data_IF_394851864906
#
_entry.id   IF_394851864906
#
_cell.length_a   1.000
_cell.length_b   1.000
_cell.length_c   1.000
_cell.angle_alpha   90.00
_cell.angle_beta   90.00
_cell.angle_gamma   90.00
#
_symmetry.space_group_name_H-M   'P 1'
#
loop_
_entity.id
_entity.type
_entity.pdbx_description
1 polymer ?
#
# COMPACT_ATOMS: atom_id res chain seq x y z
N UNK A 1 -14.07 -23.41 3.33
CA UNK A 1 -13.83 -22.20 3.63
C UNK A 1 -14.93 -21.71 4.44
N UNK A 2 -14.48 -21.29 5.77
CA UNK A 2 -15.27 -20.16 6.73
C UNK A 2 -15.98 -18.91 5.87
N UNK A 3 -17.38 -18.85 5.67
CA UNK A 3 -17.70 -17.64 4.74
C UNK A 3 -17.33 -16.34 5.83
N UNK A 4 -17.06 -15.31 5.14
CA UNK A 4 -17.20 -13.80 5.81
C UNK A 4 -17.58 -13.57 6.54
N UNK A 5 -17.65 -13.52 8.11
CA UNK A 5 -18.69 -12.82 8.96
C UNK A 5 -18.41 -10.94 8.73
N UNK A 6 -19.75 -10.66 9.64
CA UNK A 6 -19.79 -9.11 9.02
C UNK A 6 -18.80 -8.34 9.99
N UNK A 7 -18.18 -8.66 11.27
CA UNK A 7 -17.03 -7.91 11.56
C UNK A 7 -15.83 -7.75 10.68
N UNK A 8 -15.11 -8.84 9.95
CA UNK A 8 -14.66 -8.71 8.87
C UNK A 8 -14.71 -8.10 7.57
N UNK A 9 -15.79 -7.92 7.38
CA UNK A 9 -16.12 -7.30 5.96
C UNK A 9 -16.08 -6.11 6.67
N UNK A 10 -16.67 -5.56 7.45
CA UNK A 10 -16.39 -4.18 8.39
C UNK A 10 -14.95 -3.79 8.26
N UNK A 11 -14.08 -4.80 8.84
CA UNK A 11 -12.80 -4.38 8.64
C UNK A 11 -11.77 -4.22 7.31
N UNK A 12 -12.43 -5.19 6.74
CA UNK A 12 -12.19 -4.95 5.13
C UNK A 12 -12.21 -4.02 4.34
N UNK A 13 -13.71 -3.35 4.35
CA UNK A 13 -13.79 -1.97 3.90
C UNK A 13 -13.29 -0.81 4.55
N UNK A 14 -13.36 -0.56 6.37
CA UNK A 14 -12.39 0.18 7.10
C UNK A 14 -11.06 -0.10 6.00
N UNK A 15 -10.55 -0.97 6.16
CA UNK A 15 -9.01 -1.05 5.78
C UNK A 15 -8.21 -0.18 4.14
N UNK A 16 -9.84 -0.99 3.13
CA UNK A 16 -9.83 -0.01 1.89
C UNK A 16 -9.81 1.28 2.10
N UNK A 17 -10.67 1.61 2.79
CA UNK A 17 -10.83 3.46 3.02
C UNK A 17 -9.80 4.08 3.42
N UNK A 18 -8.83 3.07 4.43
CA UNK A 18 -7.94 4.07 4.70
C UNK A 18 -6.84 4.21 4.00
N UNK A 19 -6.47 3.09 2.99
CA UNK A 19 -5.49 2.87 1.85
C UNK A 19 -6.14 3.63 1.02
N UNK A 20 -7.05 3.66 0.51
CA UNK A 20 -7.63 4.33 -0.51
C UNK A 20 -7.32 5.53 -0.18
N UNK A 21 -7.86 6.60 0.86
CA UNK A 21 -7.37 7.75 1.49
C UNK A 21 -6.02 8.15 1.96
N UNK A 22 -4.83 7.14 1.64
CA UNK A 22 -3.51 7.28 1.60
C UNK A 22 -3.26 8.48 0.10
N UNK A 23 -3.88 7.63 -0.52
CA UNK A 23 -3.72 8.86 -2.20
C UNK A 23 -3.96 10.07 -1.86
N UNK A 24 -5.71 10.91 -1.45
CA UNK A 24 -5.88 11.17 -0.83
C UNK A 24 -4.97 12.73 -0.17
N UNK A 25 -4.38 12.26 1.32
CA UNK A 25 -3.40 12.81 2.30
C UNK A 25 -1.93 13.06 1.41
N UNK A 26 -1.92 12.19 0.14
CA UNK A 26 -0.47 12.33 -0.38
C UNK A 26 -0.85 13.24 -1.48
N UNK A 27 -1.58 13.23 -2.25
CA UNK A 27 -2.32 14.77 -3.06
C UNK A 27 -2.35 16.23 -1.96
N UNK A 28 -2.96 15.97 -0.88
CA UNK A 28 -2.92 17.36 0.06
C UNK A 28 -2.04 17.44 0.29
N UNK A 29 -0.72 17.20 0.48
CA UNK A 29 0.38 17.09 1.92
C UNK A 29 1.78 17.26 0.58
N UNK A 30 1.83 16.35 0.05
CA UNK A 30 3.31 16.07 -1.21
C UNK A 30 3.82 17.73 -2.01
N UNK A 31 2.50 18.90 -2.57
CA UNK A 31 3.04 19.65 -3.33
C UNK A 31 3.76 20.61 -2.33
N UNK A 32 3.29 20.58 -0.76
CA UNK A 32 3.82 21.47 0.42
C UNK A 32 5.01 20.95 0.87
N UNK A 33 5.06 19.24 1.27
CA UNK A 33 5.83 18.97 2.01
C UNK A 33 7.34 18.31 0.96
N UNK A 34 6.86 17.78 0.23
CA UNK A 34 7.72 17.14 -0.69
C UNK A 34 7.69 16.06 -0.05
N UNK A 35 8.12 15.08 -1.09
CA UNK A 35 7.74 13.76 -0.96
C UNK A 35 8.66 13.09 0.23
N UNK A 36 10.05 13.59 0.01
CA UNK A 36 11.08 13.08 1.33
C UNK A 36 10.42 13.24 2.63
N UNK A 37 10.46 14.42 2.84
CA UNK A 37 9.83 15.17 4.15
C UNK A 37 8.20 14.40 4.27
N UNK A 38 7.31 14.44 3.91
CA UNK A 38 6.16 14.15 3.48
C UNK A 38 6.10 12.39 4.36
N UNK A 39 7.39 11.51 3.17
CA UNK A 39 7.19 10.24 3.75
C UNK A 39 7.93 9.65 4.93
N UNK A 40 8.97 10.28 5.29
CA UNK A 40 10.01 10.25 6.31
C UNK A 40 9.18 10.84 7.48
N UNK A 41 7.74 11.79 7.54
CA UNK A 41 7.19 11.51 8.76
C UNK A 41 5.86 10.44 8.84
N UNK A 42 5.52 9.65 7.60
CA UNK A 42 4.33 8.83 7.40
C UNK A 42 5.24 7.71 8.30
N UNK A 43 6.63 7.49 7.99
CA UNK A 43 7.03 6.27 8.50
C UNK A 43 7.63 6.02 9.87
N UNK A 44 7.93 7.53 10.25
CA UNK A 44 8.16 7.79 11.96
C UNK A 44 6.84 7.34 12.65
N UNK A 45 5.88 8.09 11.84
CA UNK A 45 4.68 8.11 13.07
C UNK A 45 4.01 6.80 12.96
N UNK A 46 4.12 6.23 11.47
CA UNK A 46 3.85 4.62 11.96
C UNK A 46 4.62 3.86 12.50
N UNK A 47 6.78 4.19 12.66
CA UNK A 47 7.11 3.55 13.63
C UNK A 47 6.67 3.41 15.35
N UNK A 48 6.61 4.73 15.45
CA UNK A 48 6.38 5.14 16.38
C UNK A 48 4.98 4.39 17.35
N UNK A 49 3.51 4.56 16.37
CA UNK A 49 2.51 3.97 16.39
C UNK A 49 2.68 2.80 16.73
N UNK A 50 3.30 1.70 15.80
CA UNK A 50 3.67 0.48 16.19
C UNK A 50 3.94 -0.09 17.14
N UNK A 51 5.19 0.53 17.24
CA UNK A 51 6.25 0.30 19.07
C UNK A 51 4.84 0.85 20.15
N UNK A 52 4.11 1.38 20.20
CA UNK A 52 3.77 2.11 21.16
C UNK A 52 2.68 0.76 21.71
N UNK A 53 1.99 0.50 20.26
CA UNK A 53 1.47 -1.07 20.52
C UNK A 53 1.87 -2.09 20.93
N UNK A 54 2.96 -2.47 20.43
CA UNK A 54 4.18 -3.37 20.77
C UNK A 54 4.13 -3.42 22.24
N UNK A 55 4.84 -2.53 23.08
CA UNK A 55 5.06 -2.34 24.52
C UNK A 55 3.26 -2.20 25.31
N UNK A 56 2.68 -1.82 24.56
CA UNK A 56 1.10 -1.91 25.50
C UNK A 56 0.87 -3.54 25.60
N UNK A 57 1.10 -3.88 24.72
CA UNK A 57 0.81 -5.97 24.26
C UNK A 57 1.63 -6.13 25.01
N UNK A 58 2.79 -5.61 25.31
CA UNK A 58 3.71 -6.36 26.48
C UNK A 58 3.56 -6.39 27.63
N UNK A 59 3.17 -5.14 27.61
CA UNK A 59 2.54 -4.98 29.60
C UNK A 59 1.64 -5.68 29.86
N UNK A 60 0.50 -6.10 28.81
CA UNK A 60 -1.22 -6.64 29.19
C UNK A 60 -0.59 -8.29 29.66
N UNK A 61 0.67 -8.98 28.96
CA UNK A 61 0.83 -10.05 28.60
C UNK A 61 1.57 -10.15 30.51
N UNK A 62 0.69 -11.55 30.76
CA UNK A 62 0.92 -11.25 32.29
C UNK A 62 2.30 -12.04 32.73
N UNK A 63 3.56 -12.27 33.33
CA UNK A 63 5.03 -12.06 33.65
C UNK A 63 5.07 -13.88 33.00
N UNK A 64 4.61 -14.43 31.99
CA UNK A 64 5.30 -16.06 31.24
C UNK A 64 6.81 -15.65 31.28
N UNK A 65 7.56 -16.36 31.38
CA UNK A 65 9.09 -16.58 31.76
C UNK A 65 9.76 -15.42 30.82
N UNK A 66 11.40 -15.52 31.47
CA UNK A 66 12.68 -14.44 30.73
C UNK A 66 12.66 -14.86 29.51
N UNK A 67 12.22 -15.87 28.55
CA UNK A 67 12.34 -16.37 26.94
C UNK A 67 11.21 -15.69 26.43
N UNK A 68 10.37 -14.47 26.75
CA UNK A 68 9.26 -13.77 25.97
C UNK A 68 10.15 -12.27 25.65
N UNK A 69 11.15 -11.88 26.74
CA UNK A 69 11.57 -10.69 26.96
C UNK A 69 12.65 -10.49 26.13
N UNK A 70 13.19 -11.51 25.42
CA UNK A 70 14.34 -11.77 24.11
C UNK A 70 13.75 -11.42 22.86
N UNK A 71 12.51 -11.12 22.88
CA UNK A 71 11.72 -11.42 21.49
C UNK A 71 11.71 -10.65 20.31
N UNK A 72 11.63 -9.04 21.10
CA UNK A 72 11.63 -7.83 20.30
C UNK A 72 13.22 -7.52 19.60
N UNK A 73 14.21 -7.57 20.33
CA UNK A 73 15.75 -7.07 20.06
C UNK A 73 16.44 -8.49 19.36
N UNK A 74 15.84 -9.28 19.74
CA UNK A 74 16.40 -10.72 19.44
C UNK A 74 16.23 -10.56 17.62
N UNK A 75 14.75 -10.79 17.58
CA UNK A 75 13.91 -10.83 16.35
C UNK A 75 14.87 -9.34 15.71
N UNK A 76 14.75 -8.17 15.74
CA UNK A 76 15.29 -7.27 14.79
C UNK A 76 16.84 -7.46 14.76
N UNK A 77 17.40 -8.04 15.64
CA UNK A 77 18.72 -8.12 14.99
C UNK A 77 19.10 -9.31 14.17
N UNK A 78 18.21 -10.63 14.38
CA UNK A 78 18.40 -11.31 13.51
C UNK A 78 17.57 -11.73 12.38
N UNK A 79 16.64 -10.59 12.26
CA UNK A 79 16.30 -10.55 10.68
C UNK A 79 16.29 -8.81 10.49
N UNK A 80 17.43 -7.80 10.79
CA UNK A 80 17.53 -6.46 10.27
C UNK A 80 17.64 -6.80 8.80
N UNK A 81 18.18 -7.17 7.60
CA UNK A 81 18.56 -7.28 6.49
C UNK A 81 16.73 -7.57 5.89
N UNK A 82 16.42 -8.82 6.57
CA UNK A 82 15.08 -8.73 6.16
C UNK A 82 14.24 -7.39 6.24
N UNK A 83 14.24 -7.07 6.94
CA UNK A 83 13.33 -5.19 7.45
C UNK A 83 13.80 -4.64 6.33
N UNK A 84 15.48 -4.16 6.21
CA UNK A 84 15.91 -3.30 5.52
C UNK A 84 15.21 -3.67 4.37
N UNK A 85 15.12 -4.98 3.37
CA UNK A 85 14.68 -4.98 2.41
C UNK A 85 13.21 -4.62 2.04
N UNK A 86 12.41 -5.02 2.73
CA UNK A 86 11.15 -5.27 3.10
C UNK A 86 10.86 -3.27 3.46
N UNK A 87 12.08 -2.86 4.36
CA UNK A 87 11.31 -1.23 4.30
C UNK A 87 12.02 -0.40 3.22
N UNK A 88 13.08 -1.12 2.51
CA UNK A 88 12.85 -0.24 1.07
C UNK A 88 11.92 -0.46 -0.02
N UNK A 89 11.87 -2.06 0.07
CA UNK A 89 11.19 -2.27 -1.02
C UNK A 89 9.63 -1.97 -1.04
N UNK A 90 8.85 -2.29 0.43
CA UNK A 90 7.39 -2.50 0.72
C UNK A 90 7.22 -1.19 0.92
N UNK A 91 8.10 -0.17 1.33
CA UNK A 91 7.62 1.33 2.03
C UNK A 91 8.76 2.67 1.97
N UNK A 92 9.70 2.31 1.85
CA UNK A 92 10.60 3.73 1.57
C UNK A 92 10.49 4.20 -0.27
N UNK A 93 10.55 3.14 -1.13
CA UNK A 93 10.49 3.16 -2.54
C UNK A 93 9.55 3.75 -2.50
N UNK A 94 8.31 3.01 -2.97
CA UNK A 94 7.24 3.01 -2.75
C UNK A 94 6.19 4.34 -2.94
N UNK A 95 6.43 4.34 -1.12
CA UNK A 95 5.73 5.72 -0.94
C UNK A 95 6.76 7.02 -1.11
N UNK A 96 7.95 6.91 -1.57
CA UNK A 96 8.55 7.98 -1.90
C UNK A 96 8.15 8.86 -3.53
N UNK A 97 7.89 6.92 -4.58
CA UNK A 97 8.01 7.53 -5.93
C UNK A 97 5.99 7.73 -6.10
N UNK A 98 5.20 6.90 -5.12
CA UNK A 98 3.50 7.43 -5.00
C UNK A 98 3.67 9.72 -4.58
N UNK A 99 4.33 9.50 -3.32
CA UNK A 99 4.68 10.90 -3.33
C UNK A 99 4.81 11.68 -3.95
N UNK A 100 6.09 11.45 -4.91
CA UNK A 100 6.49 12.10 -5.96
C UNK A 100 5.28 12.72 -7.07
N UNK A 101 4.57 11.15 -7.82
CA UNK A 101 3.72 11.05 -8.78
C UNK A 101 2.75 12.12 -7.98
N UNK A 102 2.29 12.01 -6.35
CA UNK A 102 0.86 12.68 -5.92
C UNK A 102 1.16 14.50 -6.48
N UNK A 103 2.20 14.70 -6.55
CA UNK A 103 2.36 16.76 -6.67
C UNK A 103 1.51 16.66 -7.69
N UNK A 104 1.85 16.10 -9.09
CA UNK A 104 1.32 15.94 -10.50
C UNK A 104 -0.39 14.93 -10.51
N UNK A 105 -0.05 13.90 -10.29
CA UNK A 105 -1.05 13.46 -10.68
C UNK A 105 -2.73 13.53 -9.72
N UNK A 106 -3.99 12.56 -10.07
CA UNK A 106 -5.05 12.75 -9.16
C UNK A 106 -5.19 11.65 -8.14
N UNK A 107 -5.18 11.70 -6.86
CA UNK A 107 -5.45 10.75 -6.03
C UNK A 107 -6.35 9.55 -6.61
N UNK A 108 -7.14 9.53 -7.18
CA UNK A 108 -8.00 8.28 -8.40
C UNK A 108 -7.27 7.86 -9.38
N UNK A 109 -6.07 8.81 -10.21
CA UNK A 109 -5.34 7.95 -10.85
C UNK A 109 -4.13 6.96 -9.79
N UNK A 110 -3.83 7.25 -9.07
CA UNK A 110 -2.84 6.97 -8.11
C UNK A 110 -3.30 5.19 -7.93
N UNK A 111 -4.90 5.78 -7.18
CA UNK A 111 -5.12 4.22 -6.11
C UNK A 111 -5.40 3.83 -7.70
N UNK A 112 -5.50 3.63 -8.87
CA UNK A 112 -5.77 2.77 -9.74
C UNK A 112 -4.65 2.61 -10.08
N UNK A 113 -3.72 2.84 -10.43
CA UNK A 113 -2.11 2.58 -10.91
C UNK A 113 -1.59 1.27 -9.43
N UNK A 114 -1.57 1.78 -8.14
CA UNK A 114 -1.33 0.77 -7.28
C UNK A 114 -1.84 -0.44 -7.17
N UNK A 115 -3.52 -0.47 -7.86
CA UNK A 115 -3.68 -2.02 -8.50
C UNK A 115 -3.44 -2.73 -9.34
N UNK A 116 -2.06 -2.15 -10.21
CA UNK A 116 -1.13 -2.96 -10.83
C UNK A 116 -0.38 -3.47 -10.16
N UNK A 117 -0.08 -4.13 -8.99
CA UNK A 117 1.20 -3.95 -8.05
C UNK A 117 1.04 -5.64 -8.17
N UNK A 118 -0.14 -6.24 -8.29
CA UNK A 118 -0.07 -7.44 -8.29
C UNK A 118 0.15 -7.75 -9.77
N UNK A 119 -0.15 -7.43 -10.65
CA UNK A 119 0.57 -7.58 -12.05
C UNK A 119 2.03 -7.53 -12.19
N UNK A 120 2.57 -6.37 -11.69
CA UNK A 120 4.25 -6.25 -11.99
C UNK A 120 4.96 -8.16 -10.89
N UNK A 121 3.98 -7.97 -9.22
CA UNK A 121 4.23 -9.27 -8.44
C UNK A 121 3.80 -10.65 -9.95
N UNK A 122 3.23 -10.88 -10.84
CA UNK A 122 2.99 -12.08 -11.58
C UNK A 122 3.77 -11.88 -12.37
N UNK A 123 4.47 -10.80 -13.52
CA UNK A 123 5.31 -11.07 -14.19
C UNK A 123 6.85 -11.42 -14.06
N UNK A 124 6.88 -10.38 -12.47
CA UNK A 124 8.59 -11.26 -11.66
C UNK A 124 8.55 -12.29 -11.27
N UNK A 125 7.27 -13.30 -10.91
CA UNK A 125 7.76 -14.48 -10.55
C UNK A 125 7.32 -15.54 -12.02
N UNK A 126 7.21 -14.67 -12.69
CA UNK A 126 7.05 -16.08 -14.37
C UNK A 126 8.72 -15.50 -14.65
N UNK A 127 9.27 -14.63 -14.88
CA UNK A 127 10.45 -13.91 -14.93
C UNK A 127 10.81 -15.10 -14.02
N UNK A 128 11.00 -15.03 -12.96
CA UNK A 128 11.93 -15.64 -11.82
C UNK A 128 12.51 -17.76 -11.83
N UNK A 129 10.92 -17.98 -12.38
CA UNK A 129 10.63 -19.32 -12.78
C UNK A 129 11.10 -19.83 -14.83
N UNK A 130 11.50 -18.61 -14.96
CA UNK A 130 12.13 -18.80 -16.46
C UNK A 130 10.62 -19.53 -17.54
N UNK A 131 9.58 -19.32 -17.13
CA UNK A 131 8.47 -20.22 -17.52
C UNK A 131 7.43 -19.08 -18.16
N UNK A 132 6.79 -18.80 -18.98
CA UNK A 132 5.61 -18.45 -19.73
C UNK A 132 4.42 -18.29 -18.56
N UNK A 133 3.55 -16.87 -18.41
CA UNK A 133 2.62 -16.98 -17.67
C UNK A 133 1.29 -17.69 -18.02
N UNK A 134 0.80 -18.46 -17.48
CA UNK A 134 -0.61 -19.13 -17.94
C UNK A 134 -1.68 -18.09 -18.67
N UNK A 135 -2.15 -18.60 -19.38
CA UNK A 135 -3.05 -17.66 -20.51
C UNK A 135 -4.13 -16.58 -19.62
N UNK A 136 -4.60 -17.24 -18.33
CA UNK A 136 -5.29 -16.12 -17.75
C UNK A 136 -4.08 -15.66 -16.75
N UNK A 137 -3.20 -15.35 -16.59
CA UNK A 137 -2.13 -14.42 -16.04
C UNK A 137 -2.38 -13.65 -17.54
N UNK A 138 -1.65 -14.22 -18.44
CA UNK A 138 -1.26 -13.44 -19.74
C UNK A 138 -2.52 -12.38 -20.18
N UNK A 139 -3.67 -12.56 -20.13
CA UNK A 139 -4.65 -11.88 -20.10
C UNK A 139 -5.13 -10.83 -19.19
N UNK A 140 -4.60 -11.11 -17.99
CA UNK A 140 -4.70 -10.53 -17.11
C UNK A 140 -3.43 -8.91 -17.46
N UNK A 141 -2.61 -9.36 -17.48
CA UNK A 141 -1.30 -8.84 -17.72
C UNK A 141 -1.56 -7.52 -19.02
N UNK A 142 -2.36 -8.06 -20.37
CA UNK A 142 -2.75 -7.28 -21.15
C UNK A 142 -3.82 -6.49 -20.65
N UNK A 143 -4.99 -6.98 -19.94
CA UNK A 143 -6.27 -5.90 -19.54
C UNK A 143 -5.48 -4.79 -18.33
N UNK A 144 -4.43 -5.32 -17.84
CA UNK A 144 -3.72 -4.06 -16.87
C UNK A 144 -3.20 -3.16 -17.61
N UNK A 145 -2.52 -3.18 -18.69
CA UNK A 145 -1.82 -2.19 -19.51
C UNK A 145 -2.78 -1.53 -20.06
N UNK A 146 -3.94 -1.79 -20.80
CA UNK A 146 -5.09 -1.89 -21.40
C UNK A 146 -5.78 -0.49 -20.62
N UNK A 147 -6.14 -1.52 -19.46
CA UNK A 147 -6.82 -0.80 -18.55
C UNK A 147 -5.89 1.04 -18.14
N UNK A 148 -4.39 1.10 -17.72
CA UNK A 148 -3.62 1.91 -17.66
C UNK A 148 -3.58 2.89 -18.70
N UNK A 149 -3.90 2.28 -19.86
CA UNK A 149 -4.07 3.40 -21.17
C UNK A 149 -5.44 4.13 -21.46
N UNK A 150 -5.66 3.14 -21.11
CA UNK A 150 -7.46 4.19 -20.66
C UNK A 150 -7.89 5.46 -19.84
N UNK A 151 -7.14 4.62 -18.72
CA UNK A 151 -6.87 5.80 -17.54
C UNK A 151 -6.70 7.30 -18.06
N UNK A 152 -5.00 6.64 -18.35
CA UNK A 152 -4.25 7.92 -19.15
C UNK A 152 -4.55 8.78 -20.49
N UNK A 153 -5.36 8.24 -21.38
CA UNK A 153 -6.02 9.14 -22.31
C UNK A 153 -6.49 9.97 -22.25
N UNK A 154 -7.56 9.90 -20.92
CA UNK A 154 -8.48 10.69 -20.99
C UNK A 154 -8.68 11.58 -19.60
N UNK A 155 -7.46 11.50 -18.67
CA UNK A 155 -6.90 12.36 -17.68
C UNK A 155 -5.95 13.95 -17.94
N UNK A 156 -6.81 15.07 -18.00
CA UNK A 156 -6.29 16.07 -18.19
C UNK A 156 -5.29 16.48 -17.55
N UNK A 157 -4.78 15.71 -16.50
CA UNK A 157 -3.41 16.11 -15.88
C UNK A 157 -2.18 15.97 -16.88
N UNK A 158 -2.41 15.29 -17.29
CA UNK A 158 -1.41 14.23 -18.13
C UNK A 158 -1.31 15.24 -19.32
N UNK A 159 -2.16 16.20 -19.45
CA UNK A 159 -1.40 17.32 -20.84
C UNK A 159 -0.37 18.03 -19.54
N UNK A 160 0.03 18.29 -18.31
CA UNK A 160 0.85 18.58 -17.87
C UNK A 160 2.19 18.59 -17.38
N UNK A 161 3.03 19.38 -17.43
CA UNK A 161 4.70 19.48 -17.63
C UNK A 161 4.92 18.10 -16.65
N UNK A 162 6.03 16.67 -16.72
CA UNK A 162 6.27 16.28 -15.85
C UNK A 162 5.04 15.14 -15.29
N UNK A 163 4.00 15.21 -15.94
CA UNK A 163 2.95 13.86 -15.70
C UNK A 163 3.55 12.65 -16.29
N UNK A 164 4.27 12.39 -17.81
CA UNK A 164 4.84 11.24 -17.80
C UNK A 164 5.48 10.55 -16.92
N UNK A 165 6.48 10.99 -16.58
CA UNK A 165 7.26 10.89 -15.15
C UNK A 165 6.67 11.08 -14.43
N UNK A 166 6.03 11.62 -13.72
CA UNK A 166 4.85 10.98 -12.44
C UNK A 166 4.27 9.95 -12.61
N UNK A 167 3.75 9.47 -13.72
CA UNK A 167 2.78 8.31 -14.16
C UNK A 167 4.18 7.11 -14.28
N UNK A 168 5.48 7.07 -14.82
CA UNK A 168 6.25 5.97 -14.90
C UNK A 168 6.89 6.28 -12.98
N UNK A 169 6.71 6.85 -12.35
CA UNK A 169 6.95 6.93 -10.85
C UNK A 169 6.01 6.17 -10.17
N UNK A 170 4.79 6.15 -10.64
CA UNK A 170 3.63 5.74 -9.72
C UNK A 170 3.93 4.33 -10.26
N UNK A 171 3.84 3.70 -11.36
CA UNK A 171 4.26 2.63 -11.98
C UNK A 171 5.31 1.78 -11.73
N UNK A 172 6.54 2.34 -10.78
CA UNK A 172 7.99 1.99 -10.42
C UNK A 172 7.59 1.66 -9.53
N UNK A 173 6.31 2.62 -8.23
CA UNK A 173 6.11 2.50 -6.98
C UNK A 173 5.33 0.66 -7.01
N UNK A 174 4.32 0.90 -7.88
CA UNK A 174 3.95 -0.95 -8.34
C UNK A 174 4.51 -1.61 -8.78
N UNK A 175 5.69 -1.62 -9.08
CA UNK A 175 6.81 -2.96 -9.50
C UNK A 175 7.30 -2.59 -8.29
N UNK A 176 7.95 -1.81 -7.24
CA UNK A 176 8.93 -2.04 -6.27
C UNK A 176 7.87 -2.91 -5.11
N UNK A 177 6.26 -2.87 -5.21
CA UNK A 177 5.09 -3.65 -4.04
C UNK A 177 5.61 -4.82 -4.96
N UNK A 178 5.38 -5.44 -6.45
CA UNK A 178 5.80 -6.74 -6.57
C UNK A 178 7.30 -7.33 -6.51
N UNK A 179 8.04 -6.35 -6.09
CA UNK A 179 9.38 -7.24 -6.17
C UNK A 179 8.89 -7.44 -4.56
N UNK A 180 8.82 -6.08 -3.79
CA UNK A 180 8.39 -7.02 -1.83
C UNK A 180 8.10 -8.24 -1.99
N UNK A 181 6.56 -8.12 -2.65
CA UNK A 181 5.65 -8.76 -2.26
C UNK A 181 6.08 -10.77 -2.90
N UNK A 182 6.51 -10.56 -4.06
CA UNK A 182 7.72 -11.79 -4.35
C UNK A 182 8.97 -12.21 -3.49
N UNK A 183 9.36 -11.48 -2.93
CA UNK A 183 10.48 -11.32 -1.42
C UNK A 183 10.11 -11.81 -0.72
N UNK A 184 8.59 -11.39 -0.17
CA UNK A 184 8.07 -11.54 1.09
C UNK A 184 7.78 -13.21 1.41
N UNK A 185 7.46 -13.79 -0.45
CA UNK A 185 6.77 -15.15 -0.24
C UNK A 185 8.63 -15.64 -0.15
N UNK A 186 9.37 -15.92 -0.89
CA UNK A 186 10.72 -16.56 -0.74
C UNK A 186 11.94 -16.13 0.66
N UNK A 187 11.34 -14.80 1.61
CA UNK A 187 12.05 -15.02 2.84
C UNK A 187 10.86 -15.94 4.34
N UNK A 188 11.75 -16.51 4.59
CA UNK A 188 11.42 -17.59 5.83
C UNK A 188 10.11 -16.48 6.91
N UNK A 189 9.52 -17.95 7.79
CA UNK A 189 8.65 -17.21 8.42
C UNK A 189 8.87 -15.98 9.34
N UNK A 190 8.80 -14.73 9.10
CA UNK A 190 8.81 -13.97 10.35
C UNK A 190 7.35 -13.28 10.43
N UNK A 191 6.60 -13.59 12.07
CA UNK A 191 5.73 -12.67 12.21
C UNK A 191 4.91 -11.36 11.76
N UNK A 192 3.78 -11.26 11.49
CA UNK A 192 3.58 -10.56 10.25
C UNK A 192 3.62 -8.70 10.99
N UNK A 193 2.80 -9.19 11.95
CA UNK A 193 3.14 -7.29 13.20
C UNK A 193 4.65 -7.24 13.55
N UNK A 194 6.13 -8.17 13.54
CA UNK A 194 7.30 -7.85 13.57
C UNK A 194 7.60 -7.36 12.07
N UNK A 195 6.88 -7.65 11.11
CA UNK A 195 7.64 -6.94 9.44
C UNK A 195 7.35 -6.02 9.53
N UNK A 196 5.84 -5.36 10.18
CA UNK A 196 5.44 -4.21 9.84
C UNK A 196 6.19 -3.44 10.83
N UNK A 197 6.26 -3.49 11.80
CA UNK A 197 7.07 -2.85 12.81
C UNK A 197 8.78 -2.26 12.22
N UNK A 198 9.14 -3.64 12.39
CA UNK A 198 10.65 -3.16 11.60
C UNK A 198 10.60 -3.14 10.29
N UNK A 199 10.00 -2.93 9.15
CA UNK A 199 10.16 -2.87 8.12
C UNK A 199 9.41 -0.98 8.09
N UNK A 200 8.58 -0.43 9.41
CA UNK A 200 8.48 0.61 9.11
C UNK A 200 9.63 1.72 9.73
N UNK A 201 10.45 0.84 10.63
CA UNK A 201 11.72 1.59 11.25
C UNK A 201 12.95 1.68 10.47
N UNK A 202 12.86 0.42 9.43
CA UNK A 202 13.96 0.47 8.16
C UNK A 202 13.70 1.47 7.15
N UNK A 203 12.54 1.87 6.97
CA UNK A 203 12.07 2.75 6.32
C UNK A 203 12.32 4.07 6.55
N UNK A 204 12.21 4.45 8.07
CA UNK A 204 12.57 5.49 8.40
C UNK A 204 13.92 5.83 8.71
N UNK A 205 14.95 4.46 9.10
CA UNK A 205 16.23 5.15 8.72
C UNK A 205 16.96 5.17 7.39
N UNK A 206 15.93 4.73 6.78
CA UNK A 206 16.92 4.85 4.88
C UNK A 206 15.98 6.17 4.51
N UNK A 207 15.15 6.90 4.85
CA UNK A 207 14.86 8.64 4.61
C UNK A 207 15.22 9.37 5.28
N UNK A 208 15.76 9.42 7.04
CA UNK A 208 16.14 9.81 7.47
C UNK A 208 16.97 10.95 7.03
N UNK A 209 18.00 10.36 6.41
CA UNK A 209 19.52 10.51 5.82
C UNK A 209 19.04 12.13 4.80
N UNK A 210 18.17 11.82 4.31
CA UNK A 210 18.13 12.50 3.09
C UNK A 210 16.85 13.57 3.42
N UNK A 211 16.40 13.99 4.47
CA UNK A 211 15.56 14.89 5.03
C UNK A 211 16.29 16.00 5.14
N UNK A 212 17.57 16.45 5.71
CA UNK A 212 17.91 17.66 5.26
C UNK A 212 18.56 18.06 3.89
N UNK A 213 18.22 17.38 3.04
CA UNK A 213 18.56 17.94 1.73
C UNK A 213 17.20 18.23 0.78
N UNK A 214 16.18 17.85 1.29
CA UNK A 214 14.91 17.87 0.87
C UNK A 214 14.14 19.28 1.51
N UNK A 215 14.04 20.48 2.13
CA UNK A 215 13.22 20.97 2.61
C UNK A 215 11.75 21.17 2.16
N UNK A 216 10.87 21.24 3.23
CA UNK A 216 9.47 21.42 3.30
C UNK A 216 9.77 22.93 1.34
N UNK A 217 8.36 22.80 0.97
CA UNK A 217 8.35 23.50 -0.34
C UNK A 217 7.59 24.68 0.10
N UNK A 218 6.84 24.94 0.98
CA UNK A 218 6.05 25.83 1.58
C UNK A 218 5.55 25.56 3.18
N UNK A 219 5.30 26.82 4.10
CA UNK A 219 5.08 26.32 5.36
C UNK A 219 3.71 25.32 5.72
N UNK A 220 3.59 24.55 6.41
CA UNK A 220 2.35 23.73 6.60
C UNK A 220 1.03 23.82 7.29
N UNK A 221 0.07 23.91 6.99
CA UNK A 221 -1.07 24.15 7.07
C UNK A 221 -1.87 23.22 7.38
N UNK A 222 -2.92 23.42 8.67
CA UNK A 222 -3.16 22.45 9.45
C UNK A 222 -4.53 21.43 8.39
N UNK A 223 -4.55 21.40 7.05
CA UNK A 223 -4.74 20.18 6.74
C UNK A 223 -3.76 19.16 5.90
N UNK A 224 -2.52 19.85 5.58
CA UNK A 224 -1.18 19.10 5.86
C UNK A 224 -0.76 18.01 7.00
N UNK A 225 -1.17 19.12 8.15
CA UNK A 225 -0.46 18.20 9.24
C UNK A 225 -1.76 16.88 9.31
N UNK A 226 -2.81 17.29 9.08
CA UNK A 226 -3.61 15.95 9.68
C UNK A 226 -3.70 15.15 8.57
N UNK A 227 -3.20 15.76 7.00
CA UNK A 227 -2.59 14.40 6.22
C UNK A 227 -1.66 13.49 6.30
N UNK A 228 -0.78 14.36 7.29
CA UNK A 228 1.01 13.47 7.71
C UNK A 228 0.04 12.32 8.76
N UNK A 229 -0.55 13.17 9.72
CA UNK A 229 -1.09 12.07 10.56
C UNK A 229 -2.05 11.37 10.19
N UNK A 230 -3.00 11.43 9.51
CA UNK A 230 -3.62 10.31 8.58
C UNK A 230 -2.93 9.30 8.00
N UNK A 231 -1.87 9.66 7.09
CA UNK A 231 -1.01 8.80 6.60
C UNK A 231 -0.15 7.92 7.48
N UNK A 232 0.64 8.60 8.46
CA UNK A 232 1.45 7.92 9.47
C UNK A 232 0.63 6.89 10.41
N UNK A 233 -0.68 7.64 11.08
CA UNK A 233 -1.35 6.59 11.74
C UNK A 233 -2.27 6.11 11.24
N UNK A 234 -3.32 6.50 11.23
CA UNK A 234 -4.20 5.82 10.49
C UNK A 234 -3.57 4.73 9.06
N UNK A 235 -3.50 4.89 7.96
CA UNK A 235 -3.18 4.53 6.89
C UNK A 235 -1.82 3.62 6.67
N UNK A 236 -0.76 4.12 8.09
CA UNK A 236 0.28 3.12 7.82
C UNK A 236 0.46 2.30 9.44
N UNK A 237 -0.61 3.08 10.95
CA UNK A 237 -0.49 2.20 11.87
C UNK A 237 -1.52 1.50 12.27
N UNK A 238 -2.40 1.82 11.93
CA UNK A 238 -3.73 1.48 12.49
C UNK A 238 -4.29 0.44 11.43
N UNK A 239 -4.01 0.64 9.73
CA UNK A 239 -4.27 0.01 8.51
C UNK A 239 -3.72 -1.23 8.61
N UNK A 240 -2.47 -1.77 9.06
CA UNK A 240 -1.41 -3.05 9.29
C UNK A 240 -2.50 -3.92 10.10
N UNK A 241 -2.62 -3.07 11.53
CA UNK A 241 -3.25 -4.19 12.56
C UNK A 241 -4.85 -4.77 11.64
N UNK A 242 -5.09 -3.70 11.21
CA UNK A 242 -6.44 -4.00 10.38
C UNK A 242 -6.18 -5.49 9.29
N UNK A 243 -5.33 -5.15 8.61
CA UNK A 243 -4.99 -5.85 7.37
C UNK A 243 -4.31 -7.47 8.07
N UNK A 244 -3.31 -7.19 9.48
CA UNK A 244 -3.10 -8.77 10.59
C UNK A 244 -3.81 -8.66 11.32
N UNK A 245 -5.13 -8.55 11.15
CA UNK A 245 -6.43 -9.14 11.50
C UNK A 245 -7.01 -10.16 10.66
N UNK A 246 -7.29 -9.15 9.34
CA UNK A 246 -8.12 -10.28 8.20
C UNK A 246 -7.10 -10.89 8.12
N UNK A 247 -5.99 -10.77 8.11
CA UNK A 247 -4.87 -12.61 7.54
C UNK A 247 -5.27 -13.54 8.92
N UNK A 248 -5.67 -12.95 10.08
CA UNK A 248 -5.49 -14.20 11.04
C UNK A 248 -7.00 -14.68 11.34
N UNK A 249 -7.99 -14.00 10.38
CA UNK A 249 -9.36 -14.41 10.44
C UNK A 249 -10.16 -14.79 9.22
N UNK A 250 -9.24 -14.73 8.47
CA UNK A 250 -10.08 -15.02 6.75
C UNK A 250 -8.52 -15.57 5.61
N UNK A 251 -7.59 -15.50 6.47
CA UNK A 251 -6.26 -15.78 5.61
C UNK A 251 -6.08 -15.06 4.49
N UNK A 252 -4.53 -15.18 4.26
CA UNK A 252 -3.66 -14.22 3.46
C UNK A 252 -4.64 -13.58 2.09
N UNK A 253 -4.80 -14.39 1.19
CA UNK A 253 -5.79 -14.59 -0.14
C UNK A 253 -6.77 -13.55 0.03
N UNK A 254 -8.03 -13.68 1.05
CA UNK A 254 -9.10 -13.49 1.36
C UNK A 254 -8.73 -11.90 1.66
N UNK A 255 -7.82 -12.01 2.88
CA UNK A 255 -6.84 -10.04 2.78
C UNK A 255 -7.08 -9.13 1.43
N UNK A 256 -5.91 -10.20 1.07
CA UNK A 256 -5.40 -9.40 -0.47
C UNK A 256 -7.02 -8.86 -1.49
N UNK A 257 -7.98 -9.16 -1.01
CA UNK A 257 -8.91 -8.91 -1.78
C UNK A 257 -9.37 -7.55 -1.68
N UNK A 258 -8.86 -6.50 -0.31
CA UNK A 258 -8.73 -5.28 -0.28
C UNK A 258 -8.38 -4.77 -1.12
N UNK A 259 -7.11 -5.28 -2.38
CA UNK A 259 -6.31 -4.35 -3.44
C UNK A 259 -7.66 -4.05 -4.30
N UNK A 260 -8.34 -4.62 -4.36
CA UNK A 260 -9.12 -4.37 -5.66
C UNK A 260 -10.43 -3.04 -5.07
N UNK A 261 -10.59 -3.25 -3.78
CA UNK A 261 -11.52 -1.86 -2.91
C UNK A 261 -10.42 -0.75 -3.05
N UNK A 262 -9.30 -0.87 -2.91
CA UNK A 262 -8.16 0.34 -2.83
C UNK A 262 -8.99 1.11 -3.68
N UNK A 263 -8.97 1.38 -5.36
CA UNK A 263 -9.33 2.28 -6.67
C UNK A 263 -10.74 2.70 -6.26
N UNK A 264 -12.00 2.15 -5.44
CA UNK A 264 -13.45 2.04 -5.61
C UNK A 264 -13.23 3.59 -4.50
N UNK A 265 -12.16 3.16 -3.30
CA UNK A 265 -12.13 4.50 -2.17
C UNK A 265 -11.17 5.51 -2.64
N UNK A 266 -10.47 5.41 -3.53
CA UNK A 266 -9.59 6.34 -4.05
C UNK A 266 -9.75 7.41 -4.95
N UNK A 267 -10.58 6.92 -5.70
CA UNK A 267 -11.68 7.53 -6.57
C UNK A 267 -12.59 8.35 -5.57
N UNK A 268 -13.67 7.51 -4.78
CA UNK A 268 -14.73 8.17 -4.19
C UNK A 268 -13.97 10.00 -2.93
N UNK A 269 -13.11 9.29 -2.94
CA UNK A 269 -12.07 10.24 -1.73
C UNK A 269 -11.65 11.48 -2.44
N UNK A 270 -11.06 10.97 -3.92
CA UNK A 270 -10.36 12.18 -4.61
C UNK A 270 -12.09 12.92 -5.54
N UNK A 271 -12.88 12.22 -5.69
CA UNK A 271 -14.24 13.07 -5.56
C UNK A 271 -14.92 13.67 -4.64
N UNK A 272 -14.86 13.14 -3.40
CA UNK A 272 -15.54 13.62 -2.22
C UNK A 272 -14.65 15.41 -1.63
N UNK A 273 -13.46 14.77 -1.54
CA UNK A 273 -12.76 15.86 -0.85
C UNK A 273 -11.85 16.90 -2.01
N UNK A 274 -11.10 16.55 -3.17
CA UNK A 274 -10.68 16.98 -3.87
C UNK A 274 -11.39 17.86 -5.30
N UNK A 275 -12.71 17.31 -5.36
CA UNK A 275 -13.39 18.25 -6.71
C UNK A 275 -12.82 16.96 -7.79
N UNK A 276 -12.09 15.67 -7.80
CA UNK A 276 -11.91 15.48 -8.52
C UNK A 276 -12.66 14.98 -9.70
N UNK A 277 -12.55 15.09 -11.18
CA UNK A 277 -13.78 14.69 -11.80
C UNK A 277 -13.57 13.22 -12.34
N UNK A 278 -14.43 12.53 -12.67
CA UNK A 278 -14.76 11.10 -12.58
C UNK A 278 -15.30 10.78 -13.44
N UNK A 279 -15.13 10.62 -14.76
CA UNK A 279 -15.19 10.53 -16.08
C UNK A 279 -15.60 9.08 -16.35
N UNK A 280 -16.61 8.68 -17.34
CA UNK A 280 -16.68 7.26 -18.01
C UNK A 280 -14.91 6.78 -18.44
N UNK A 281 -14.04 7.73 -18.64
CA UNK A 281 -12.74 6.90 -19.01
C UNK A 281 -12.00 6.41 -17.71
N UNK A 282 -12.12 7.29 -16.76
CA UNK A 282 -11.78 6.86 -15.12
C UNK A 282 -12.13 5.45 -14.55
N UNK A 283 -13.86 5.39 -15.02
CA UNK A 283 -14.75 4.41 -14.58
C UNK A 283 -14.00 3.03 -15.03
N UNK A 284 -13.89 3.18 -16.24
CA UNK A 284 -13.87 2.04 -17.61
C UNK A 284 -12.29 1.61 -17.40
N UNK A 285 -11.50 2.51 -17.12
CA UNK A 285 -10.15 1.98 -16.53
C UNK A 285 -9.48 1.37 -15.44
N UNK A 286 -10.64 1.67 -14.29
CA UNK A 286 -10.45 1.18 -12.96
C UNK A 286 -10.66 -0.12 -13.53
N UNK A 287 -12.24 -0.41 -13.93
CA UNK A 287 -13.04 -1.72 -13.79
C UNK A 287 -12.09 -2.54 -14.82
N UNK A 288 -11.50 -2.26 -15.78
CA UNK A 288 -10.64 -3.19 -16.69
C UNK A 288 -9.17 -3.19 -16.00
N UNK A 289 -8.22 -2.64 -15.63
CA UNK A 289 -7.05 -2.82 -14.30
C UNK A 289 -7.44 -3.85 -12.86
N UNK A 290 -9.03 -3.71 -12.54
CA UNK A 290 -9.65 -4.62 -11.57
C UNK A 290 -9.46 -5.09 -12.12
N UNK A 291 -10.25 -5.92 -12.92
CA UNK A 291 -10.50 -7.17 -13.59
C UNK A 291 -9.21 -7.63 -13.90
N UNK A 292 -8.30 -7.03 -14.76
CA UNK A 292 -7.07 -7.50 -15.04
C UNK A 292 -5.86 -7.83 -13.91
N UNK A 293 -6.53 -7.54 -12.55
CA UNK A 293 -5.66 -7.75 -11.35
C UNK A 293 -6.00 -8.94 -10.84
N UNK A 294 -7.83 -9.12 -11.00
CA UNK A 294 -8.38 -10.55 -10.16
C UNK A 294 -7.48 -11.76 -11.28
N UNK A 295 -8.36 -11.46 -12.55
CA UNK A 295 -7.75 -12.31 -13.14
C UNK A 295 -6.04 -12.76 -13.11
N UNK A 296 -4.51 -12.07 -13.11
CA UNK A 296 -3.60 -12.34 -12.46
C UNK A 296 -3.51 -12.88 -10.48
N UNK A 297 -4.24 -12.92 -10.04
CA UNK A 297 -4.31 -13.32 -8.71
C UNK A 297 -5.38 -14.38 -8.42
N UNK A 298 -5.87 -15.16 -9.17
CA UNK A 298 -6.98 -15.58 -9.37
C UNK A 298 -8.15 -15.30 -8.18
N UNK A 299 -8.41 -14.23 -8.53
CA UNK A 299 -9.72 -14.01 -7.54
C UNK A 299 -10.94 -14.77 -7.73
N UNK A 300 -11.81 -14.96 -6.59
CA UNK A 300 -13.12 -16.03 -7.64
C UNK A 300 -14.07 -15.47 -6.46
N UNK A 301 -15.17 -14.81 -6.73
CA UNK A 301 -16.61 -14.24 -6.19
C UNK A 301 -16.53 -15.24 -4.93
N UNK A 302 -16.18 -16.29 -4.79
CA UNK A 302 -16.48 -17.73 -3.84
C UNK A 302 -15.98 -17.06 -2.43
N UNK A 303 -15.39 -16.36 -2.41
CA UNK A 303 -14.05 -16.31 -1.03
C UNK A 303 -14.98 -15.05 -0.84
N UNK A 304 -15.92 -14.29 -0.98
CA UNK A 304 -17.12 -13.45 -0.50
C UNK A 304 -18.19 -13.47 -0.66
N UNK A 305 -18.64 -14.94 -0.52
CA UNK A 305 -19.86 -15.52 0.25
C UNK A 305 -19.88 -15.52 1.65
N UNK A 306 -21.13 -14.71 2.25
CA UNK A 306 -21.16 -14.38 3.60
C UNK A 306 -21.44 -15.99 4.41
N UNK A 307 -20.86 -16.14 5.14
CA UNK A 307 -21.82 -17.24 6.11
C UNK A 307 -23.43 -16.68 6.10
N UNK A 308 -24.16 -17.24 5.56
CA UNK A 308 -25.45 -17.24 6.26
C UNK A 308 -25.41 -17.79 8.00
N UNK A 309 -25.85 -16.85 8.87
CA UNK A 309 -26.19 -17.40 10.21
C UNK A 309 -27.03 -18.24 10.67
#
# INVERSE_FOLDING_TARGET
MPGMDSASLARLLVLAALWGGSFLFMRIAAPVLGPTLLIAWRVALAAVFLLGVALLRRRRRRPAGQAQRASLTTNLRRHWRHYLILGASNSAIPFLLFAFAAQTLSASLLSVLNATAPIFAALIASLSRRALPAAKTTLGLVLGVAGVAVLVSADALMLQPGATVALLAALGASLSYGIASTYAKSAGHVAPFSNALGSMWAATLLIAPAVPFFPAHAAAHAGVVWSVLGLGVLCSGVAYLLYFRLIADLGAASALTVTFLIPVFGVLWGRVFLGEPVGRYTVAGALIVIAGTALVTGFSPRVLRMRKA
#
